data_IF_430139699379
#
_entry.id   IF_430139699379
#
_cell.length_a   1.000
_cell.length_b   1.000
_cell.length_c   1.000
_cell.angle_alpha   90.00
_cell.angle_beta   90.00
_cell.angle_gamma   90.00
#
_symmetry.space_group_name_H-M   'P 1'
#
loop_
_entity.id
_entity.type
_entity.pdbx_description
1 polymer ?
#
# COMPACT_ATOMS: atom_id res chain seq x y z
N UNK A 1 -8.77 1.08 6.94
CA UNK A 1 -7.18 2.23 7.46
C UNK A 1 -6.96 2.62 6.28
N UNK A 2 -6.29 3.80 6.65
CA UNK A 2 -5.23 4.73 5.85
C UNK A 2 -4.64 5.12 6.37
N UNK A 3 -2.80 4.60 5.39
CA UNK A 3 -1.70 5.76 5.75
C UNK A 3 -1.24 6.61 5.20
N UNK A 4 -0.46 7.41 5.23
CA UNK A 4 0.20 8.08 4.91
C UNK A 4 1.66 8.97 4.57
N UNK A 5 2.25 8.27 3.35
CA UNK A 5 3.80 8.26 3.49
C UNK A 5 3.90 9.21 2.41
N UNK A 6 4.67 10.14 2.88
CA UNK A 6 5.83 11.02 2.34
C UNK A 6 6.92 10.53 1.72
N UNK A 7 7.40 10.82 0.29
CA UNK A 7 8.17 9.68 -0.26
C UNK A 7 8.83 10.60 -1.31
N UNK A 8 9.99 10.77 -1.74
CA UNK A 8 10.71 11.32 -3.18
C UNK A 8 10.71 10.29 -4.20
N UNK A 9 10.56 10.81 -5.54
CA UNK A 9 10.57 9.99 -6.84
C UNK A 9 11.98 9.53 -6.33
N UNK A 10 12.16 7.90 -7.14
CA UNK A 10 13.13 6.86 -6.93
C UNK A 10 13.31 6.63 -5.96
N UNK A 11 12.77 6.52 -4.90
CA UNK A 11 13.06 5.82 -3.37
C UNK A 11 12.18 4.11 -4.20
N UNK A 12 12.66 3.34 -3.33
CA UNK A 12 11.85 2.29 -3.43
C UNK A 12 11.42 2.07 -1.95
N UNK A 13 10.13 1.92 -2.05
CA UNK A 13 9.16 1.55 -1.02
C UNK A 13 8.93 0.51 -0.90
N UNK A 14 8.47 -0.75 0.29
CA UNK A 14 8.04 -1.59 0.89
C UNK A 14 7.19 -2.01 1.38
N UNK A 15 5.88 -2.41 1.26
CA UNK A 15 4.47 -2.72 2.20
C UNK A 15 4.48 -3.94 2.07
N UNK A 16 4.21 -4.36 3.10
CA UNK A 16 3.87 -5.65 3.95
C UNK A 16 3.18 -6.00 4.61
N UNK A 17 1.35 -6.41 4.39
CA UNK A 17 0.53 -6.77 5.26
C UNK A 17 0.37 -8.64 5.36
N UNK A 18 0.04 -8.54 6.78
CA UNK A 18 -0.08 -9.87 7.23
C UNK A 18 -1.02 -10.11 8.05
N UNK A 19 -2.08 -11.29 8.17
CA UNK A 19 -3.39 -11.31 8.48
C UNK A 19 -3.40 -12.68 8.84
N UNK A 20 -3.98 -13.09 10.07
CA UNK A 20 -3.83 -14.58 10.09
C UNK A 20 -4.81 -15.07 9.00
N UNK A 21 -6.14 -14.66 9.32
CA UNK A 21 -7.17 -15.34 8.32
C UNK A 21 -6.55 -14.70 6.27
N UNK A 22 -5.39 -14.48 6.58
CA UNK A 22 -5.21 -13.67 5.17
C UNK A 22 -5.94 -13.14 4.25
N UNK A 23 -7.18 -12.24 5.20
CA UNK A 23 -7.91 -11.60 4.68
C UNK A 23 -8.05 -10.11 4.59
N UNK A 24 -6.49 -9.65 4.95
CA UNK A 24 -5.92 -8.02 4.92
C UNK A 24 -5.31 -7.95 3.03
N UNK A 25 -5.34 -6.92 2.72
CA UNK A 25 -4.96 -6.35 1.54
C UNK A 25 -4.93 -4.99 1.42
N UNK A 26 -3.98 -4.40 0.37
CA UNK A 26 -4.34 -2.80 0.27
C UNK A 26 -4.06 -2.65 -1.46
N UNK A 27 -4.39 -0.99 -1.29
CA UNK A 27 -4.58 -0.75 -2.09
C UNK A 27 -2.56 0.93 -2.09
N UNK A 28 -1.93 0.99 -3.07
CA UNK A 28 -1.08 2.26 -3.00
C UNK A 28 -1.42 2.92 -4.19
N UNK A 29 -1.53 4.41 -3.91
CA UNK A 29 -2.02 5.40 -4.96
C UNK A 29 -1.45 6.93 -4.30
N UNK A 30 -1.12 7.44 -5.37
CA UNK A 30 -0.40 8.94 -5.10
C UNK A 30 -1.38 10.41 -4.23
N UNK A 31 -1.89 10.74 -3.87
CA UNK A 31 -2.56 11.28 -3.03
C UNK A 31 -2.74 12.49 -3.90
N UNK A 32 -2.67 13.14 -3.96
CA UNK A 32 -2.65 14.33 -5.53
C UNK A 32 -3.01 13.85 -6.69
N UNK A 33 -2.51 13.04 -7.31
CA UNK A 33 -3.31 12.45 -8.75
C UNK A 33 -4.13 11.27 -8.95
N UNK A 34 -4.20 10.83 -7.42
CA UNK A 34 -4.75 9.49 -7.23
C UNK A 34 -4.79 7.95 -8.25
N UNK A 35 -3.91 8.41 -8.99
CA UNK A 35 -3.02 6.67 -9.78
C UNK A 35 -2.41 5.88 -8.85
N UNK A 36 -3.11 4.95 -9.00
CA UNK A 36 -2.23 3.57 -8.11
C UNK A 36 -1.44 3.41 -8.36
N UNK A 37 -0.27 3.10 -7.64
CA UNK A 37 0.58 1.80 -8.05
C UNK A 37 0.45 0.45 -8.83
N UNK A 38 1.25 0.33 -9.99
CA UNK A 38 1.13 -1.10 -10.28
C UNK A 38 1.02 -2.30 -9.66
N UNK A 39 -0.21 -3.15 -9.72
CA UNK A 39 0.03 -4.46 -8.90
C UNK A 39 -0.73 -4.34 -7.68
N UNK A 40 -1.36 -2.92 -7.47
CA UNK A 40 -1.73 -2.31 -6.23
C UNK A 40 -3.37 -2.09 -6.46
N UNK A 41 -3.68 -2.20 -7.31
CA UNK A 41 -5.37 -1.39 -7.65
C UNK A 41 -6.70 -2.03 -7.25
N UNK A 42 -7.53 -1.56 -7.14
CA UNK A 42 -8.64 -2.07 -6.68
C UNK A 42 -8.77 -3.56 -6.94
N UNK A 43 -9.04 -4.45 -6.48
CA UNK A 43 -9.29 -6.04 -7.17
C UNK A 43 -7.81 -6.90 -7.33
N UNK A 44 -6.63 -6.98 -7.44
CA UNK A 44 -5.48 -6.82 -6.96
C UNK A 44 -5.37 -7.80 -5.98
N UNK A 45 -6.32 -7.57 -4.91
CA UNK A 45 -5.69 -7.85 -3.08
C UNK A 45 -4.15 -8.23 -3.21
N UNK A 46 -3.44 -7.06 -3.22
CA UNK A 46 -1.90 -6.93 -3.15
C UNK A 46 -1.81 -7.01 -1.39
N UNK A 47 -0.57 -7.78 -1.25
CA UNK A 47 -0.35 -8.47 0.35
C UNK A 47 0.71 -7.66 0.68
N UNK A 48 1.58 -7.71 -0.70
CA UNK A 48 3.23 -7.23 -0.64
C UNK A 48 3.26 -6.21 -1.58
N UNK A 49 4.16 -5.36 -1.69
CA UNK A 49 4.71 -4.41 -3.14
C UNK A 49 5.94 -4.23 -2.39
N UNK A 50 6.84 -4.27 -3.72
CA UNK A 50 8.09 -3.43 -3.98
C UNK A 50 8.50 -2.61 -4.77
N UNK A 51 8.48 -1.36 -4.98
CA UNK A 51 8.99 -0.38 -5.94
C UNK A 51 9.54 0.70 -5.82
N UNK A 52 10.19 1.04 -7.18
CA UNK A 52 10.77 2.51 -6.88
C UNK A 52 9.16 3.43 -7.41
N UNK A 53 8.95 4.69 -6.65
CA UNK A 53 8.07 5.81 -6.80
C UNK A 53 8.40 6.73 -8.12
N UNK A 54 7.43 6.90 -8.67
CA UNK A 54 7.83 7.15 -9.93
C UNK A 54 7.26 8.87 -9.57
N UNK A 55 6.67 9.10 -8.44
CA UNK A 55 6.63 10.58 -8.05
C UNK A 55 7.40 11.01 -6.34
N UNK A 56 7.54 12.42 -6.63
CA UNK A 56 7.45 12.82 -5.52
C UNK A 56 6.82 13.46 -4.27
N UNK A 57 6.30 13.33 -3.10
CA UNK A 57 5.32 13.25 -2.62
C UNK A 57 4.36 12.50 -1.57
N UNK A 58 3.05 12.70 -0.89
CA UNK A 58 3.01 11.54 -0.17
C UNK A 58 1.49 10.46 -0.85
N UNK A 59 1.93 9.08 -0.40
CA UNK A 59 1.07 8.03 -1.05
C UNK A 59 0.06 7.79 0.04
N UNK A 60 -0.91 7.17 -0.27
CA UNK A 60 -1.71 6.59 0.60
C UNK A 60 -1.38 5.26 0.48
N UNK A 61 -1.92 4.19 1.93
CA UNK A 61 -1.43 3.12 1.41
C UNK A 61 -3.09 2.96 1.80
N UNK A 62 -4.10 2.46 1.63
CA UNK A 62 -5.47 1.91 2.00
C UNK A 62 -5.44 0.27 2.71
N UNK A 63 -5.72 -0.03 3.55
CA UNK A 63 -5.80 -0.91 3.45
C UNK A 63 -7.06 -1.56 4.36
N UNK A 64 -7.66 -2.14 3.75
CA UNK A 64 -9.14 -3.11 3.57
C UNK A 64 -9.05 -4.78 4.10
N UNK A 65 -10.17 -5.25 4.36
CA UNK A 65 -10.34 -6.63 4.78
C UNK A 65 -10.86 -6.92 3.14
N UNK A 66 -10.88 -8.12 2.75
CA UNK A 66 -11.26 -9.02 1.67
C UNK A 66 -12.15 -9.83 2.25
N UNK A 67 -12.87 -9.72 3.70
CA UNK A 67 -13.90 -10.65 4.05
C UNK A 67 -14.12 -10.59 5.96
N UNK A 68 -15.14 -9.42 6.07
CA UNK A 68 -15.41 -9.24 7.27
C UNK A 68 -14.12 -8.27 7.97
N UNK A 69 -14.25 -8.51 9.19
CA UNK A 69 -13.22 -7.56 10.36
C UNK A 69 -11.67 -8.37 10.02
N UNK A 70 -10.76 -7.58 9.77
CA UNK A 70 -9.53 -8.35 9.78
C UNK A 70 -8.49 -7.75 10.72
N UNK A 71 -7.77 -8.51 11.43
CA UNK A 71 -6.77 -7.94 12.77
C UNK A 71 -5.48 -8.20 11.61
N UNK A 72 -4.79 -7.46 11.63
CA UNK A 72 -3.63 -7.89 10.38
C UNK A 72 -2.32 -6.38 11.42
N UNK A 73 -0.88 -7.02 11.14
CA UNK A 73 -0.13 -6.47 10.81
C UNK A 73 0.20 -5.61 9.65
N UNK A 74 1.00 -4.21 9.68
CA UNK A 74 1.56 -3.93 7.97
C UNK A 74 2.93 -3.08 8.64
N UNK A 75 3.67 -3.47 7.79
CA UNK A 75 5.48 -2.80 7.72
C UNK A 75 5.34 -2.03 6.43
N UNK A 76 6.12 -0.80 6.91
CA UNK A 76 6.56 0.36 5.91
C UNK A 76 7.94 0.11 5.65
N UNK A 77 8.50 0.11 4.66
CA UNK A 77 10.09 0.94 4.28
C UNK A 77 11.05 1.66 3.76
N UNK A 78 11.25 2.68 3.47
CA UNK A 78 11.34 3.69 2.62
C UNK A 78 12.58 3.97 2.54
N UNK A 79 13.31 3.79 0.94
CA UNK A 79 14.83 4.11 1.08
C UNK A 79 15.32 4.99 0.12
#
# INVERSE_FOLDING_TARGET
MVYVLGARKGQTMVVKVWAKGKNAVFQIRHKKTKKYLPGTEPGKDARTWTGALPYSGNYEVIVGGTRGNASYNISFTIM
#
